data_IF_876284001183
#
_entry.id   IF_876284001183
#
_cell.length_a   1.000
_cell.length_b   1.000
_cell.length_c   1.000
_cell.angle_alpha   90.00
_cell.angle_beta   90.00
_cell.angle_gamma   90.00
#
_symmetry.space_group_name_H-M   'P 1'
#
loop_
_entity.id
_entity.type
_entity.pdbx_description
1 polymer ?
#
# COMPACT_ATOMS: atom_id res chain seq x y z
N UNK A 1 -10.22 20.17 20.60
CA UNK A 1 -9.29 19.24 20.72
C UNK A 1 -10.19 17.98 19.46
N UNK A 2 -9.14 18.35 18.49
CA UNK A 2 -9.58 17.64 17.38
C UNK A 2 -9.62 15.62 18.00
N UNK A 3 -10.38 15.06 17.77
CA UNK A 3 -10.60 13.98 17.80
C UNK A 3 -10.43 13.14 16.75
N UNK A 4 -9.10 12.82 16.74
CA UNK A 4 -8.59 11.83 15.77
C UNK A 4 -9.21 10.55 15.37
N UNK A 5 -10.41 10.37 14.50
CA UNK A 5 -10.95 8.85 14.01
C UNK A 5 -9.85 8.20 14.64
N UNK A 6 -10.00 6.92 14.82
CA UNK A 6 -9.38 5.42 14.42
C UNK A 6 -8.97 5.39 12.97
N UNK A 7 -7.78 5.18 12.91
CA UNK A 7 -6.89 5.38 11.71
C UNK A 7 -7.63 4.11 11.01
N UNK A 8 -8.64 3.95 10.22
CA UNK A 8 -9.25 2.49 9.87
C UNK A 8 -8.53 1.89 8.54
N UNK A 9 -7.56 2.25 8.37
CA UNK A 9 -6.81 1.85 7.23
C UNK A 9 -5.67 1.47 7.56
N UNK A 10 -4.78 1.17 8.92
CA UNK A 10 -3.86 0.47 9.53
C UNK A 10 -4.22 0.08 10.91
N UNK A 11 -3.54 -1.17 11.33
CA UNK A 11 -3.48 -1.84 12.63
C UNK A 11 -2.25 -2.36 12.72
N UNK A 12 -1.94 -2.00 14.16
CA UNK A 12 -1.08 -2.78 14.55
C UNK A 12 -0.91 -4.08 15.19
N UNK A 13 -0.41 -4.89 15.04
CA UNK A 13 -0.26 -6.28 15.39
C UNK A 13 0.95 -7.07 16.27
N UNK A 14 0.74 -6.90 17.54
CA UNK A 14 2.28 -6.71 17.86
C UNK A 14 3.86 -5.98 17.37
N UNK A 15 4.37 -6.59 16.52
CA UNK A 15 5.54 -5.78 15.16
C UNK A 15 5.19 -5.39 14.27
N UNK A 16 4.32 -6.26 13.76
CA UNK A 16 3.34 -6.39 12.39
C UNK A 16 2.36 -5.10 11.99
N UNK A 17 3.03 -3.83 10.96
CA UNK A 17 1.87 -3.38 10.64
C UNK A 17 0.99 -3.55 8.98
N UNK A 18 -0.16 -3.84 9.99
CA UNK A 18 -1.09 -4.44 8.61
C UNK A 18 -1.61 -3.02 8.32
N UNK A 19 -1.63 -2.96 6.91
CA UNK A 19 -1.84 -1.63 5.88
C UNK A 19 -3.14 -1.87 5.05
N UNK A 20 -4.59 -1.41 5.03
CA UNK A 20 -5.40 -1.83 3.87
C UNK A 20 -4.99 -0.39 2.62
N UNK A 21 -4.95 -1.52 1.63
CA UNK A 21 -4.05 -0.65 0.18
C UNK A 21 -5.38 -0.79 -0.58
N UNK A 22 -5.52 0.27 -1.36
CA UNK A 22 -6.48 0.23 -2.39
C UNK A 22 -5.66 0.56 -3.61
N UNK A 23 -5.26 -0.43 -4.58
CA UNK A 23 -4.12 -0.23 -5.91
C UNK A 23 -5.29 -0.17 -6.80
N UNK A 24 -4.56 1.49 -7.22
CA UNK A 24 -4.80 1.35 -9.05
C UNK A 24 -4.01 0.78 -10.03
N UNK A 25 -3.79 -0.27 -10.70
CA UNK A 25 -3.09 -0.79 -11.80
C UNK A 25 -2.94 0.28 -13.02
N UNK A 26 -2.13 0.21 -13.87
CA UNK A 26 -2.11 0.83 -14.79
C UNK A 26 -1.87 2.74 -14.85
N UNK A 27 -1.38 2.60 -13.97
CA UNK A 27 -1.34 4.44 -13.66
C UNK A 27 0.11 4.89 -14.66
N UNK A 28 0.09 6.37 -14.72
CA UNK A 28 1.31 6.70 -15.57
C UNK A 28 2.08 7.14 -14.50
N UNK A 29 2.22 6.81 -13.30
CA UNK A 29 3.64 6.93 -12.12
C UNK A 29 3.46 6.29 -10.68
N UNK A 30 3.81 5.73 -10.45
CA UNK A 30 4.16 4.99 -9.40
C UNK A 30 3.92 5.82 -7.90
N UNK A 31 2.93 6.20 -6.93
CA UNK A 31 2.58 7.08 -5.95
C UNK A 31 1.39 6.46 -5.03
N UNK A 32 2.11 7.13 -3.63
CA UNK A 32 0.89 7.05 -2.63
C UNK A 32 -0.05 8.37 -2.95
N UNK A 33 -1.52 8.15 -3.02
CA UNK A 33 -2.73 8.91 -3.41
C UNK A 33 -3.17 9.52 -2.13
N UNK A 34 -2.82 9.02 -1.22
CA UNK A 34 -3.26 9.18 -0.06
C UNK A 34 -4.54 8.39 0.96
N UNK A 35 -4.94 8.72 1.77
CA UNK A 35 -5.80 8.66 2.57
C UNK A 35 -7.30 8.09 2.00
N UNK A 36 -8.01 6.92 1.94
CA UNK A 36 -9.72 7.43 1.40
C UNK A 36 -10.26 6.24 2.58
N UNK A 37 -10.73 6.81 3.09
CA UNK A 37 -12.13 6.38 3.89
C UNK A 37 -11.08 5.01 4.66
N UNK A 38 -10.81 3.75 4.52
CA UNK A 38 -10.54 2.73 5.53
C UNK A 38 -9.49 2.32 4.61
N UNK A 39 -8.65 2.56 3.48
CA UNK A 39 -7.64 2.35 2.46
C UNK A 39 -6.73 3.75 2.22
N UNK A 40 -5.73 3.10 2.18
CA UNK A 40 -4.36 3.84 1.48
C UNK A 40 -4.68 3.75 -0.54
N UNK A 41 -4.70 4.66 -0.49
CA UNK A 41 -5.10 4.33 -1.91
C UNK A 41 -3.38 4.68 -2.82
N UNK A 42 -2.97 3.75 -3.73
CA UNK A 42 -1.78 3.80 -4.12
C UNK A 42 -1.80 3.48 -5.79
N UNK A 43 -1.16 4.02 -6.42
CA UNK A 43 -0.93 3.67 -8.06
C UNK A 43 0.09 3.14 -8.65
N UNK A 44 -0.35 2.55 -9.50
CA UNK A 44 1.51 1.41 -9.68
C UNK A 44 1.20 1.32 -11.45
N UNK A 45 2.57 1.58 -11.61
CA UNK A 45 2.53 1.52 -13.35
C UNK A 45 2.72 -0.32 -13.97
N UNK A 46 1.79 -0.65 -14.12
CA UNK A 46 2.22 -2.14 -14.46
C UNK A 46 1.76 -2.55 -15.90
N UNK A 47 2.37 -3.56 -16.49
CA UNK A 47 1.39 -4.33 -17.24
C UNK A 47 0.23 -4.87 -17.00
N UNK A 48 -0.61 -5.66 -17.88
CA UNK A 48 -1.76 -5.97 -17.39
C UNK A 48 -1.45 -7.72 -17.58
N UNK A 49 -0.95 -8.03 -16.22
CA UNK A 49 -0.32 -9.57 -16.46
C UNK A 49 -0.79 -10.07 -14.68
N UNK A 50 -0.76 -11.32 -14.75
CA UNK A 50 -1.50 -11.71 -13.13
C UNK A 50 -0.45 -11.53 -12.26
N UNK A 51 -0.23 -10.76 -10.81
CA UNK A 51 0.20 -10.55 -9.87
C UNK A 51 1.13 -9.21 -9.94
N UNK A 52 1.08 -8.49 -11.07
CA UNK A 52 2.17 -7.72 -11.53
C UNK A 52 2.11 -6.32 -10.99
N UNK A 53 0.81 -6.14 -10.70
CA UNK A 53 0.29 -4.89 -9.77
C UNK A 53 0.84 -5.42 -8.08
N UNK A 54 0.76 -6.38 -7.52
CA UNK A 54 0.98 -6.71 -6.17
C UNK A 54 2.80 -6.84 -6.11
N UNK A 55 3.57 -7.25 -6.99
CA UNK A 55 4.92 -6.96 -7.09
C UNK A 55 5.26 -5.49 -7.19
N UNK A 56 5.07 -4.58 -8.16
CA UNK A 56 5.10 -3.46 -7.94
C UNK A 56 4.87 -2.31 -6.62
N UNK A 57 3.65 -2.91 -6.04
CA UNK A 57 3.17 -2.77 -4.56
C UNK A 57 4.21 -2.79 -3.82
N UNK A 58 4.46 -3.95 -3.39
CA UNK A 58 5.49 -4.57 -2.86
C UNK A 58 7.50 -3.77 -3.18
N UNK A 59 7.39 -3.50 -4.20
CA UNK A 59 8.77 -2.59 -4.41
C UNK A 59 9.02 -1.67 -4.02
N UNK A 60 7.40 -0.41 -4.54
CA UNK A 60 7.39 0.84 -4.08
C UNK A 60 7.57 0.55 -2.58
N UNK A 61 6.90 0.25 -1.68
CA UNK A 61 6.52 0.20 -0.19
C UNK A 61 7.75 -0.31 0.49
N UNK A 62 8.80 -0.94 -0.06
CA UNK A 62 9.74 -1.77 0.50
C UNK A 62 10.96 -0.46 0.45
N UNK A 63 10.69 0.36 -1.10
CA UNK A 63 11.91 1.21 -0.89
C UNK A 63 10.76 2.32 -0.44
N UNK A 64 10.13 2.49 0.19
CA UNK A 64 9.28 3.61 0.70
C UNK A 64 9.61 3.83 2.00
N UNK A 65 9.68 2.27 2.96
CA UNK A 65 9.98 2.29 4.33
C UNK A 65 11.27 1.48 4.79
N UNK A 66 12.31 1.69 3.78
CA UNK A 66 13.80 0.56 3.51
C UNK A 66 13.42 -0.15 4.31
N UNK A 67 12.63 -1.58 3.97
CA UNK A 67 12.47 -2.53 4.66
C UNK A 67 12.56 -3.73 3.11
N UNK A 68 13.06 -4.64 3.88
CA UNK A 68 13.29 -6.06 2.85
C UNK A 68 11.79 -6.65 2.31
N UNK A 69 12.30 -6.51 0.91
CA UNK A 69 11.08 -7.85 0.47
C UNK A 69 10.69 -8.77 0.78
N UNK A 70 8.91 -9.23 1.01
CA UNK A 70 9.09 -10.75 1.74
C UNK A 70 7.48 -10.63 0.48
N UNK A 71 7.53 -12.13 0.68
CA UNK A 71 5.98 -12.32 -0.52
C UNK A 71 5.96 -13.67 0.41
N UNK A 72 4.48 -13.36 1.11
CA UNK A 72 4.09 -14.10 1.77
C UNK A 72 3.68 -15.45 0.98
N UNK A 73 3.70 -16.51 0.77
CA UNK A 73 3.29 -17.61 0.16
C UNK A 73 1.78 -18.04 1.11
#
# INVERSE_FOLDING_TARGET
>A
MSQHEPRKWCRWQGRDLFIKIFLQPNASRNALLGVHGEFIKVSVTTIPAKGAANKQLILLLSELFSVKKQISR
#
